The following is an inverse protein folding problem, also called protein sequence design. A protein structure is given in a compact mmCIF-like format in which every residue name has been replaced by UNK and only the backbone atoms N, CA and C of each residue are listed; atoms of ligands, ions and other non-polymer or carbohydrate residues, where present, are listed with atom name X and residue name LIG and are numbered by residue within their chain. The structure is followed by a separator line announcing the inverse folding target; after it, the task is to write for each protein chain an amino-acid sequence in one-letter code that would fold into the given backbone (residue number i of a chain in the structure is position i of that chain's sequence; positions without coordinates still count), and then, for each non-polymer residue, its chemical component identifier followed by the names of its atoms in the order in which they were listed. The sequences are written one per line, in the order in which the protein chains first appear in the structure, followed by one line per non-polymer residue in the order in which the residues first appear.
data_IF_064384401104
#
_entry.id   IF_064384401104
#
_cell.length_a   1.000
_cell.length_b   1.000
_cell.length_c   1.000
_cell.angle_alpha   90.00
_cell.angle_beta   90.00
_cell.angle_gamma   90.00
#
_symmetry.space_group_name_H-M   'P 1'
#
loop_
_entity.id
_entity.type
_entity.pdbx_description
1 polymer ?
#
# COMPACT_ATOMS: atom_id res chain seq x y z
N UNK A 1 -12.98 -18.74 19.30
CA UNK A 1 -13.17 -20.04 19.03
C UNK A 1 -13.90 -20.60 20.08
N UNK A 2 -13.87 -20.43 20.89
CA UNK A 2 -14.75 -21.03 22.04
C UNK A 2 -16.54 -21.09 21.53
N UNK A 3 -16.97 -19.81 20.73
CA UNK A 3 -18.47 -19.71 20.82
C UNK A 3 -18.57 -20.88 19.26
N UNK A 4 -18.19 -21.16 18.64
CA UNK A 4 -18.37 -21.79 17.89
C UNK A 4 -18.07 -23.52 17.51
N UNK A 5 -17.12 -23.42 18.81
CA UNK A 5 -17.17 -25.32 19.43
C UNK A 5 -18.60 -25.57 20.47
N UNK A 6 -19.24 -24.43 21.40
CA UNK A 6 -20.30 -24.51 22.09
C UNK A 6 -21.65 -24.66 21.65
N UNK A 7 -21.77 -23.61 20.25
CA UNK A 7 -22.50 -23.06 19.61
C UNK A 7 -22.77 -24.03 18.10
N UNK A 8 -23.40 -25.45 18.03
CA UNK A 8 -23.66 -25.82 16.89
C UNK A 8 -24.54 -24.95 15.58
N UNK A 9 -25.51 -24.41 16.34
CA UNK A 9 -26.53 -23.57 15.37
C UNK A 9 -25.82 -21.65 14.76
N UNK A 10 -24.69 -21.33 15.65
CA UNK A 10 -23.88 -20.41 14.90
C UNK A 10 -22.92 -21.19 13.91
N UNK A 11 -22.74 -22.50 14.18
CA UNK A 11 -21.55 -23.09 12.77
C UNK A 11 -22.64 -23.22 11.87
N UNK A 12 -23.85 -23.29 12.01
CA UNK A 12 -24.41 -24.29 10.76
C UNK A 12 -25.12 -22.78 10.39
N UNK A 13 -25.18 -21.92 10.93
CA UNK A 13 -25.82 -20.14 10.17
C UNK A 13 -24.82 -19.68 9.59
N UNK A 14 -23.23 -19.69 9.59
CA UNK A 14 -22.20 -19.65 9.08
C UNK A 14 -22.27 -20.33 7.70
N UNK A 15 -22.35 -21.66 8.11
CA UNK A 15 -22.61 -22.73 6.84
C UNK A 15 -23.69 -22.38 5.47
N UNK A 16 -24.71 -21.73 5.92
CA UNK A 16 -26.13 -21.47 5.61
C UNK A 16 -25.46 -20.00 5.22
N UNK A 17 -25.01 -19.43 5.29
CA UNK A 17 -24.62 -17.97 4.93
C UNK A 17 -23.62 -18.25 3.89
N UNK A 18 -22.33 -18.74 4.21
CA UNK A 18 -21.18 -18.29 3.08
C UNK A 18 -21.14 -19.87 2.98
N UNK A 19 -21.55 -19.99 1.39
CA UNK A 19 -21.83 -21.51 0.40
C UNK A 19 -20.35 -21.35 -0.26
N UNK A 20 -18.95 -20.04 -0.36
CA UNK A 20 -18.28 -20.03 -1.18
C UNK A 20 -17.53 -19.12 0.14
N UNK A 21 -16.07 -19.30 0.17
CA UNK A 21 -15.06 -18.24 1.03
C UNK A 21 -13.99 -18.47 0.21
N UNK A 22 -13.46 -16.88 -0.32
CA UNK A 22 -12.11 -16.62 -0.60
C UNK A 22 -11.32 -16.01 0.51
N UNK A 23 -10.18 -17.09 0.28
CA UNK A 23 -9.19 -16.57 1.69
C UNK A 23 -7.99 -15.89 0.46
N UNK A 24 -7.76 -14.66 0.66
CA UNK A 24 -6.56 -14.01 -0.26
C UNK A 24 -5.34 -14.04 0.87
N UNK A 25 -3.74 -13.43 0.82
CA UNK A 25 -2.55 -13.64 1.00
C UNK A 25 -2.81 -14.79 2.39
N UNK A 26 -2.99 -16.14 1.96
CA UNK A 26 -3.16 -17.23 2.73
C UNK A 26 -1.80 -17.81 3.44
N UNK A 27 -0.65 -17.11 2.92
CA UNK A 27 0.56 -17.46 3.35
C UNK A 27 0.71 -16.77 4.87
N UNK A 28 -0.29 -15.68 4.98
CA UNK A 28 0.08 -14.73 6.20
C UNK A 28 -0.84 -15.19 7.28
N UNK A 29 -1.58 -16.51 7.16
CA UNK A 29 -2.58 -16.74 7.87
C UNK A 29 -1.89 -17.55 9.22
N UNK A 30 -2.33 -16.77 10.29
CA UNK A 30 -2.10 -17.08 11.64
C UNK A 30 -2.66 -18.58 12.23
N UNK A 31 -2.48 -19.42 13.04
CA UNK A 31 -2.86 -20.20 13.71
C UNK A 31 -4.26 -20.47 14.34
N UNK A 32 -4.75 -19.17 14.92
CA UNK A 32 -5.71 -18.93 15.23
C UNK A 32 -6.71 -18.77 14.27
N UNK A 33 -6.32 -18.06 13.19
CA UNK A 33 -7.30 -17.51 11.93
C UNK A 33 -7.63 -18.84 11.39
N UNK A 34 -6.36 -19.98 11.13
CA UNK A 34 -6.68 -20.96 10.31
C UNK A 34 -7.93 -22.08 10.81
N UNK A 35 -7.24 -22.38 12.32
CA UNK A 35 -8.06 -22.92 13.50
C UNK A 35 -9.63 -22.40 13.43
N UNK A 36 -10.07 -21.19 13.26
CA UNK A 36 -11.02 -20.31 13.08
C UNK A 36 -11.73 -21.02 11.51
N UNK A 37 -11.46 -21.29 10.64
CA UNK A 37 -11.68 -21.71 9.11
C UNK A 37 -11.96 -22.88 9.34
N UNK A 38 -11.32 -23.86 10.33
CA UNK A 38 -10.98 -25.58 10.22
C UNK A 38 -12.69 -25.18 11.39
N UNK A 39 -12.74 -24.59 12.57
CA UNK A 39 -13.78 -24.84 13.00
C UNK A 39 -15.15 -24.47 12.33
N UNK A 40 -14.98 -23.45 11.70
CA UNK A 40 -16.63 -23.07 11.05
C UNK A 40 -16.97 -24.01 9.76
N UNK A 41 -16.13 -24.28 8.55
CA UNK A 41 -16.57 -25.04 7.55
C UNK A 41 -15.80 -26.58 7.22
N UNK A 42 -14.96 -27.15 8.22
CA UNK A 42 -14.29 -28.48 7.90
C UNK A 42 -15.57 -29.45 7.82
N UNK A 43 -15.30 -29.80 6.63
CA UNK A 43 -16.65 -31.29 6.49
C UNK A 43 -17.92 -30.45 6.15
N UNK A 44 -17.65 -29.52 5.77
CA UNK A 44 -18.95 -28.62 5.09
C UNK A 44 -19.11 -28.71 3.88
N UNK A 45 -20.56 -28.53 2.79
CA UNK A 45 -20.31 -28.31 1.57
C UNK A 45 -19.54 -27.20 1.15
N UNK A 46 -19.63 -25.99 1.64
CA UNK A 46 -18.55 -25.02 1.39
C UNK A 46 -17.90 -24.84 0.34
N UNK A 47 -17.67 -24.29 -0.42
CA UNK A 47 -16.84 -24.23 -1.76
C UNK A 47 -15.53 -22.99 -0.69
N UNK A 48 -14.34 -23.72 -0.56
CA UNK A 48 -13.29 -23.10 -0.16
C UNK A 48 -12.56 -22.83 -1.27
N UNK A 49 -11.66 -21.29 -1.47
CA UNK A 49 -10.56 -21.51 -2.47
C UNK A 49 -9.62 -20.78 -1.43
N UNK A 50 -8.38 -20.99 -1.53
CA UNK A 50 -7.36 -20.48 -0.73
C UNK A 50 -6.08 -19.67 -1.64
N UNK A 51 -5.99 -18.59 -1.81
CA UNK A 51 -4.57 -18.00 -2.91
C UNK A 51 -3.90 -17.30 -2.05
N UNK A 52 -2.64 -17.13 -2.35
CA UNK A 52 -1.26 -16.51 -1.78
C UNK A 52 0.26 -17.12 -2.54
N UNK A 53 1.21 -16.66 -1.36
CA UNK A 53 2.44 -17.00 -2.32
C UNK A 53 3.67 -17.55 -0.76
N UNK A 54 4.05 -18.78 -0.89
CA UNK A 54 4.57 -18.79 0.10
C UNK A 54 5.77 -18.51 0.44
N UNK A 55 6.21 -17.69 -0.71
CA UNK A 55 7.50 -16.86 -0.35
C UNK A 55 7.53 -15.25 -0.38
N UNK A 56 6.11 -14.97 0.19
CA UNK A 56 5.54 -13.68 0.42
C UNK A 56 5.07 -13.64 1.66
N UNK A 57 5.44 -15.04 2.42
CA UNK A 57 4.93 -14.84 3.97
C UNK A 57 6.31 -13.94 4.67
N UNK A 58 5.61 -12.41 4.98
CA UNK A 58 6.41 -11.45 5.38
C UNK A 58 6.03 -11.19 6.79
N UNK A 59 5.03 -11.30 7.38
CA UNK A 59 3.92 -11.69 8.53
C UNK A 59 4.38 -12.71 9.30
N UNK A 60 5.84 -12.90 9.24
CA UNK A 60 6.07 -14.29 10.91
C UNK A 60 6.36 -13.85 12.33
N UNK A 61 6.22 -12.35 12.15
CA UNK A 61 6.27 -11.41 13.60
C UNK A 61 4.98 -11.36 14.21
N UNK A 62 3.75 -11.42 12.82
CA UNK A 62 2.39 -11.76 13.62
C UNK A 62 1.94 -13.13 13.72
N UNK A 63 2.45 -14.18 13.74
CA UNK A 63 2.25 -15.26 13.86
C UNK A 63 1.66 -16.02 12.61
N UNK A 64 2.09 -15.85 11.66
CA UNK A 64 2.03 -16.28 10.27
C UNK A 64 2.66 -17.57 10.15
N UNK A 65 1.86 -18.60 9.88
CA UNK A 65 2.55 -20.41 10.15
C UNK A 65 2.90 -20.36 8.94
N UNK A 66 3.84 -21.52 9.00
CA UNK A 66 4.80 -22.21 8.03
C UNK A 66 3.64 -23.40 7.25
N UNK A 67 4.00 -23.71 6.23
CA UNK A 67 3.30 -24.94 6.08
C UNK A 67 1.70 -24.92 5.78
N UNK A 68 0.70 -23.56 5.54
CA UNK A 68 -0.70 -23.30 5.40
C UNK A 68 -0.92 -23.87 4.28
N UNK A 69 -0.29 -23.54 3.14
CA UNK A 69 -0.81 -24.32 2.02
C UNK A 69 -0.95 -25.73 2.13
N UNK A 70 0.46 -26.17 2.15
CA UNK A 70 -0.12 -28.16 2.66
C UNK A 70 -0.94 -28.86 3.48
N UNK A 71 -1.19 -28.20 5.12
CA UNK A 71 -2.05 -28.39 6.04
C UNK A 71 -3.17 -28.14 5.22
N UNK A 72 -3.80 -26.65 4.58
CA UNK A 72 -5.12 -26.84 3.87
C UNK A 72 -5.25 -27.81 2.71
N UNK A 73 -4.53 -27.77 1.70
CA UNK A 73 -4.44 -29.76 1.24
C UNK A 73 -5.02 -30.39 1.51
N UNK A 74 -4.51 -30.77 2.67
CA UNK A 74 -4.55 -31.93 3.38
C UNK A 74 -5.93 -31.92 4.34
N UNK A 75 -6.57 -30.62 5.15
CA UNK A 75 -7.27 -31.26 5.96
C UNK A 75 -8.87 -30.80 4.75
N UNK A 76 -8.78 -29.78 3.48
CA UNK A 76 -9.71 -29.85 3.17
C UNK A 76 -9.92 -30.64 1.54
N UNK A 77 -9.15 -31.65 1.40
CA UNK A 77 -8.49 -32.29 0.45
C UNK A 77 -8.67 -31.55 -0.89
N UNK A 78 -7.94 -30.35 -0.62
CA UNK A 78 -8.09 -29.38 -2.47
C UNK A 78 -7.17 -29.42 -2.80
N UNK A 79 -7.47 -29.07 -4.29
CA UNK A 79 -6.58 -29.15 -5.33
C UNK A 79 -5.85 -27.85 -5.57
N UNK A 80 -4.43 -28.01 -5.81
CA UNK A 80 -3.39 -27.25 -6.01
C UNK A 80 -3.41 -27.02 -7.30
N UNK A 81 -3.49 -26.05 -7.39
CA UNK A 81 -3.46 -25.14 -8.53
C UNK A 81 -2.31 -23.98 -8.53
N UNK A 82 -1.09 -24.32 -9.74
CA UNK A 82 0.02 -23.54 -9.84
C UNK A 82 -0.52 -22.50 -10.70
N UNK A 83 -0.63 -20.98 -10.32
CA UNK A 83 -0.90 -20.22 -11.66
C UNK A 83 0.66 -19.39 -12.04
N UNK A 84 1.10 -19.70 -13.19
CA UNK A 84 2.52 -19.70 -13.99
C UNK A 84 2.51 -18.25 -14.57
N UNK A 85 1.56 -17.44 -15.06
CA UNK A 85 1.74 -16.43 -16.03
C UNK A 85 1.54 -15.41 -14.76
N UNK A 86 3.14 -14.39 -15.00
CA UNK A 86 3.21 -13.22 -14.66
C UNK A 86 2.86 -11.94 -15.22
N UNK A 87 1.69 -11.27 -15.05
CA UNK A 87 1.06 -10.32 -15.75
C UNK A 87 1.54 -8.72 -15.80
N UNK A 88 2.09 -8.92 -14.23
CA UNK A 88 2.49 -7.50 -14.09
C UNK A 88 4.01 -7.04 -14.35
N UNK A 89 5.22 -8.13 -14.52
CA UNK A 89 6.68 -7.94 -14.57
C UNK A 89 7.08 -7.88 -16.14
N UNK A 90 7.74 -7.51 -16.85
CA UNK A 90 8.97 -8.08 -17.97
C UNK A 90 9.02 -9.37 -17.92
N UNK A 91 9.69 -9.92 -19.13
CA UNK A 91 11.04 -11.16 -19.01
C UNK A 91 12.03 -10.79 -17.98
N UNK A 92 12.49 -9.77 -18.05
CA UNK A 92 13.88 -9.51 -17.21
C UNK A 92 13.38 -9.37 -15.54
N UNK A 93 12.52 -8.59 -15.35
CA UNK A 93 12.28 -8.81 -14.06
C UNK A 93 11.89 -10.43 -13.58
N UNK A 94 10.62 -10.67 -14.35
CA UNK A 94 10.60 -11.98 -14.13
C UNK A 94 11.48 -13.21 -13.65
N UNK A 95 12.85 -12.88 -14.63
CA UNK A 95 13.50 -13.76 -14.09
C UNK A 95 14.55 -13.62 -12.77
N UNK A 96 14.31 -12.25 -12.68
CA UNK A 96 15.28 -11.81 -10.99
C UNK A 96 14.17 -12.66 -9.56
N UNK A 97 12.84 -12.55 -10.17
CA UNK A 97 11.92 -12.84 -8.94
C UNK A 97 11.74 -14.60 -9.20
N UNK A 98 12.23 -15.48 -10.48
CA UNK A 98 12.26 -16.74 -10.62
C UNK A 98 13.71 -17.23 -9.67
N UNK A 99 14.99 -16.57 -9.95
CA UNK A 99 15.91 -16.50 -9.39
C UNK A 99 16.02 -16.39 -7.75
N UNK A 100 15.75 -15.20 -7.04
CA UNK A 100 15.16 -15.54 -5.94
C UNK A 100 14.05 -16.47 -5.36
N UNK A 101 12.87 -17.15 -6.09
CA UNK A 101 12.23 -17.98 -5.70
C UNK A 101 12.68 -19.09 -5.54
N UNK A 102 13.62 -19.86 -6.41
CA UNK A 102 14.56 -20.58 -6.72
C UNK A 102 15.40 -20.69 -5.98
N UNK A 103 16.14 -19.82 -5.00
CA UNK A 103 17.16 -19.86 -3.60
C UNK A 103 15.89 -19.71 -2.43
N UNK A 104 15.10 -19.03 -2.49
CA UNK A 104 14.18 -19.56 -0.85
C UNK A 104 13.28 -20.91 -1.15
N UNK A 105 13.66 -21.55 -2.33
CA UNK A 105 12.25 -22.43 -2.30
C UNK A 105 12.97 -23.68 -3.56
N UNK A 106 13.98 -24.34 -3.63
CA UNK A 106 14.34 -25.30 -4.33
C UNK A 106 13.48 -25.68 -5.75
N UNK A 107 12.26 -26.09 -5.30
CA UNK A 107 11.18 -26.89 -5.61
C UNK A 107 10.33 -25.93 -6.38
N UNK A 108 10.50 -24.41 -5.99
CA UNK A 108 9.70 -23.36 -6.78
C UNK A 108 9.20 -23.63 -8.01
N UNK A 109 8.15 -23.99 -8.48
CA UNK A 109 7.48 -23.43 -9.87
C UNK A 109 8.33 -22.20 -10.32
N UNK A 110 8.46 -22.05 -11.67
CA UNK A 110 9.41 -20.70 -12.11
C UNK A 110 7.75 -20.09 -12.93
N UNK A 111 7.59 -18.75 -12.95
CA UNK A 111 7.07 -18.31 -13.06
C UNK A 111 7.05 -17.51 -14.97
N UNK A 112 6.39 -17.30 -15.85
CA UNK A 112 6.85 -16.89 -17.27
C UNK A 112 5.73 -15.77 -17.50
N UNK A 113 6.65 -14.57 -18.01
CA UNK A 113 6.10 -12.86 -18.07
C UNK A 113 5.01 -13.08 -19.14
N UNK A 114 4.07 -13.08 -19.35
CA UNK A 114 3.09 -12.93 -20.10
C UNK A 114 3.09 -11.23 -21.01
N UNK A 115 4.07 -10.21 -20.74
CA UNK A 115 4.65 -9.20 -21.56
C UNK A 115 5.65 -9.61 -22.36
N UNK A 116 5.84 -8.62 -23.24
CA UNK A 116 7.02 -9.31 -24.55
C UNK A 116 8.33 -8.73 -24.02
N UNK A 117 9.33 -8.99 -25.03
CA UNK A 117 10.60 -8.47 -24.92
C UNK A 117 10.80 -7.37 -25.40
N UNK A 118 9.83 -6.88 -26.15
CA UNK A 118 9.74 -5.32 -26.81
C UNK A 118 9.15 -4.31 -24.95
N UNK A 119 8.76 -4.85 -24.07
CA UNK A 119 8.12 -4.38 -22.51
C UNK A 119 9.78 -4.04 -22.23
N UNK A 120 10.77 -4.47 -22.16
CA UNK A 120 12.04 -4.45 -21.91
C UNK A 120 12.74 -3.54 -21.75
N UNK A 121 12.86 -1.98 -20.63
CA UNK A 121 13.30 -1.01 -20.59
C UNK A 121 15.13 -1.72 -21.51
N UNK A 122 15.76 -0.19 -21.81
CA UNK A 122 17.26 -0.39 -22.13
C UNK A 122 17.78 -0.54 -20.76
N UNK A 123 17.79 -0.25 -19.60
CA UNK A 123 18.05 0.03 -18.35
C UNK A 123 17.05 -0.68 -17.46
N UNK A 124 17.15 -2.09 -16.69
CA UNK A 124 16.18 -2.50 -16.10
C UNK A 124 16.47 -2.97 -14.39
N UNK A 125 17.39 -3.11 -14.55
CA UNK A 125 18.12 -3.99 -13.52
C UNK A 125 19.39 -3.52 -13.41
N UNK A 126 19.90 -3.07 -11.61
CA UNK A 126 21.50 -2.86 -11.50
C UNK A 126 21.65 -2.85 -9.69
N UNK A 127 22.33 -2.80 -9.24
CA UNK A 127 23.22 -3.17 -7.87
C UNK A 127 24.21 -1.77 -7.90
N UNK A 128 23.76 -1.00 -7.14
CA UNK A 128 24.56 0.87 -6.93
C UNK A 128 25.36 0.45 -6.37
N UNK A 129 27.02 1.24 -5.74
CA UNK A 129 27.16 1.14 -4.84
C UNK A 129 27.20 3.17 -4.89
N UNK A 130 27.11 3.69 -3.75
CA UNK A 130 27.30 5.45 -3.18
C UNK A 130 28.09 5.17 -2.41
N UNK A 131 29.29 6.55 -2.66
CA UNK A 131 29.66 6.77 -1.60
C UNK A 131 29.39 7.36 -0.02
N UNK A 132 28.37 7.71 -0.33
CA UNK A 132 27.56 7.81 1.03
C UNK A 132 26.09 8.45 0.34
N UNK A 133 25.22 8.40 1.43
CA UNK A 133 23.72 8.67 1.59
C UNK A 133 23.42 10.28 1.20
N UNK A 134 24.23 11.27 0.81
CA UNK A 134 24.14 11.94 0.03
C UNK A 134 24.08 12.25 -1.50
N UNK A 135 24.92 11.51 -1.88
CA UNK A 135 25.36 11.14 -3.20
C UNK A 135 23.79 10.34 -3.50
N UNK A 136 23.94 8.97 -3.12
CA UNK A 136 22.80 8.26 -3.78
C UNK A 136 21.41 9.28 -3.46
N UNK A 137 21.01 10.05 -2.71
CA UNK A 137 19.82 10.75 -2.14
C UNK A 137 19.84 11.56 -3.66
N UNK A 138 20.93 12.06 -3.81
CA UNK A 138 20.95 13.18 -5.74
C UNK A 138 20.61 12.39 -6.25
N UNK A 139 21.30 11.45 -6.62
CA UNK A 139 21.63 10.37 -7.45
C UNK A 139 20.32 10.06 -7.91
N UNK A 140 19.69 9.74 -7.34
CA UNK A 140 18.25 8.84 -7.60
C UNK A 140 17.34 10.10 -7.53
N UNK A 141 17.13 11.15 -6.84
CA UNK A 141 16.44 12.38 -6.97
C UNK A 141 16.40 12.77 -8.42
N UNK A 142 17.32 13.55 -8.83
CA UNK A 142 17.44 13.51 -10.29
C UNK A 142 17.14 12.88 -11.19
N UNK A 143 17.43 11.39 -11.25
CA UNK A 143 17.61 10.54 -12.37
C UNK A 143 15.83 10.30 -12.31
N UNK A 144 15.13 10.62 -11.55
CA UNK A 144 13.76 10.42 -11.51
C UNK A 144 13.01 11.85 -11.60
N UNK A 145 13.51 12.79 -11.58
CA UNK A 145 13.38 14.05 -11.66
C UNK A 145 13.53 13.76 -13.28
N UNK A 146 14.65 14.00 -14.07
CA UNK A 146 14.41 14.01 -15.49
C UNK A 146 13.60 12.76 -16.28
N UNK A 147 13.37 11.19 -15.65
CA UNK A 147 12.45 10.11 -15.95
C UNK A 147 11.05 11.35 -16.09
N UNK A 148 10.53 11.75 -15.12
CA UNK A 148 9.26 12.53 -15.13
C UNK A 148 9.33 13.59 -16.42
N UNK A 149 10.34 14.73 -16.04
CA UNK A 149 10.62 15.87 -17.14
C UNK A 149 10.26 15.49 -18.03
N UNK A 150 10.55 14.15 -19.01
CA UNK A 150 10.17 13.56 -20.15
C UNK A 150 9.18 13.65 -20.29
N UNK A 151 8.18 13.71 -19.62
CA UNK A 151 6.36 13.43 -19.76
C UNK A 151 6.25 11.86 -20.32
N UNK A 152 7.01 10.89 -20.08
CA UNK A 152 6.58 9.35 -19.67
C UNK A 152 6.21 8.62 -18.81
N UNK A 153 6.91 9.10 -17.44
CA UNK A 153 7.12 8.85 -16.22
C UNK A 153 5.77 9.72 -15.19
N UNK A 154 5.41 9.09 -13.87
CA UNK A 154 5.25 10.09 -12.73
C UNK A 154 5.42 9.62 -11.99
N UNK A 155 5.77 10.35 -10.99
CA UNK A 155 6.46 10.56 -9.42
C UNK A 155 6.05 9.45 -8.84
N UNK A 156 4.62 9.25 -9.11
CA UNK A 156 4.10 7.57 -8.54
C UNK A 156 4.60 6.35 -9.16
N UNK A 157 5.06 6.50 -10.30
CA UNK A 157 5.71 5.31 -11.21
C UNK A 157 6.99 5.07 -10.14
N UNK A 158 7.51 5.37 -9.32
CA UNK A 158 8.69 4.87 -8.58
C UNK A 158 8.03 5.06 -6.82
N UNK A 159 9.11 3.58 -6.51
CA UNK A 159 8.93 3.34 -5.19
C UNK A 159 10.00 3.19 -4.98
N UNK A 160 10.08 3.86 -3.49
CA UNK A 160 11.40 3.46 -2.46
C UNK A 160 11.17 2.37 -1.77
N UNK A 161 11.75 1.57 -1.19
CA UNK A 161 11.94 0.81 -0.32
C UNK A 161 13.03 0.73 0.93
N UNK A 162 12.63 0.88 1.63
CA UNK A 162 13.11 0.75 3.30
C UNK A 162 13.36 -0.67 3.59
N UNK A 163 13.91 -1.32 4.29
CA UNK A 163 13.76 -2.67 4.86
C UNK A 163 13.41 -2.22 6.28
N UNK A 164 13.31 -1.24 7.11
CA UNK A 164 13.10 -0.37 8.57
C UNK A 164 12.94 1.24 8.22
N UNK A 165 12.70 2.01 9.30
CA UNK A 165 12.80 3.05 10.11
C UNK A 165 12.66 4.27 8.57
N UNK A 166 11.83 3.76 7.69
CA UNK A 166 11.55 4.80 6.71
C UNK A 166 11.14 6.15 7.05
N UNK A 167 11.37 6.63 7.98
CA UNK A 167 11.60 8.05 8.46
C UNK A 167 12.84 8.51 8.59
N UNK A 168 13.73 7.33 9.12
CA UNK A 168 15.09 7.80 8.91
C UNK A 168 15.69 8.02 7.75
N UNK A 169 15.45 7.65 6.91
CA UNK A 169 15.61 7.06 5.17
C UNK A 169 14.95 8.33 4.45
N UNK A 170 14.00 8.93 4.96
CA UNK A 170 13.01 10.40 4.58
C UNK A 170 14.24 11.04 5.02
N UNK A 171 14.65 11.61 6.28
CA UNK A 171 15.43 12.51 6.56
C UNK A 171 16.98 12.81 5.68
N UNK A 172 17.08 11.87 5.27
CA UNK A 172 18.58 11.61 4.76
C UNK A 172 17.79 11.88 3.10
N UNK A 173 16.89 11.56 2.41
CA UNK A 173 16.45 11.78 0.92
C UNK A 173 15.75 12.44 0.88
N UNK A 174 14.87 13.22 1.81
CA UNK A 174 14.32 14.38 1.51
C UNK A 174 14.57 15.56 0.86
N UNK A 175 15.90 16.41 0.95
CA UNK A 175 16.52 17.42 0.78
C UNK A 175 16.78 17.33 -0.81
N UNK A 176 17.13 15.98 -1.44
CA UNK A 176 17.28 16.03 -3.29
C UNK A 176 16.20 15.85 -3.51
N UNK A 177 14.76 15.17 -2.80
CA UNK A 177 13.75 15.63 -4.16
C UNK A 177 13.24 16.84 -3.95
N UNK A 178 13.58 17.71 -2.66
CA UNK A 178 12.96 19.12 -2.66
C UNK A 178 13.81 20.26 -3.91
N UNK A 179 15.04 19.82 -4.07
CA UNK A 179 15.92 20.18 -5.06
C UNK A 179 15.62 20.00 -6.35
N UNK A 180 15.06 18.83 -6.65
CA UNK A 180 14.57 18.44 -7.96
C UNK A 180 13.18 19.01 -8.32
N UNK A 181 12.28 19.56 -7.29
CA UNK A 181 10.99 20.24 -7.29
C UNK A 181 10.26 18.38 -7.49
N UNK A 182 10.30 17.68 -6.85
CA UNK A 182 9.63 15.88 -6.58
C UNK A 182 9.33 16.46 -5.19
N UNK A 183 7.97 15.57 -4.77
CA UNK A 183 7.74 15.56 -3.57
C UNK A 183 7.44 13.70 -3.04
N UNK A 184 8.57 13.35 -1.73
CA UNK A 184 8.56 12.52 -1.37
C UNK A 184 7.45 12.30 -0.07
N UNK A 185 6.70 11.27 -0.32
CA UNK A 185 5.86 10.79 0.22
C UNK A 185 6.27 9.42 1.47
N UNK A 186 6.62 9.35 2.31
CA UNK A 186 6.80 8.64 3.55
C UNK A 186 5.45 7.82 3.74
N UNK A 187 5.09 7.25 3.28
CA UNK A 187 3.28 6.26 3.56
C UNK A 187 3.77 5.68 5.02
N UNK A 188 4.47 5.39 5.74
CA UNK A 188 4.86 4.34 7.02
C UNK A 188 4.63 5.72 7.81
N UNK A 189 4.77 7.10 7.65
CA UNK A 189 4.82 8.10 8.37
C UNK A 189 3.47 8.24 9.27
N UNK A 190 3.44 8.43 10.41
CA UNK A 190 2.43 8.33 11.95
C UNK A 190 2.04 9.75 11.78
N UNK A 191 0.79 9.93 11.90
CA UNK A 191 -0.52 11.39 11.74
C UNK A 191 -0.75 11.22 13.16
N UNK A 192 -0.10 11.11 14.37
CA UNK A 192 -0.54 11.03 15.74
C UNK A 192 -0.46 9.31 15.96
N UNK A 193 -1.09 8.46 16.18
CA UNK A 193 -1.62 7.02 16.32
C UNK A 193 -1.74 6.60 14.43
N UNK A 194 -1.85 7.03 13.66
CA UNK A 194 -2.49 6.52 12.56
C UNK A 194 -1.61 7.10 11.34
N UNK A 195 -1.13 5.43 10.53
CA UNK A 195 -0.08 5.79 9.54
C UNK A 195 -0.74 6.35 8.27
N UNK A 196 -0.24 6.84 7.45
CA UNK A 196 -0.65 7.43 6.22
C UNK A 196 -1.28 6.39 5.26
N UNK A 197 -1.06 5.41 5.05
CA UNK A 197 -1.32 4.23 4.44
C UNK A 197 -2.47 3.72 4.90
N UNK A 198 -2.93 3.95 6.18
CA UNK A 198 -4.05 3.14 7.40
C UNK A 198 -4.92 4.67 6.80
N UNK A 199 -4.67 5.93 7.11
CA UNK A 199 -5.86 6.60 6.84
C UNK A 199 -6.27 6.75 5.44
N UNK A 200 -5.45 6.27 4.23
CA UNK A 200 -6.02 6.25 3.37
C UNK A 200 -6.96 4.91 2.50
N UNK A 201 -6.96 4.07 3.67
CA UNK A 201 -7.99 3.14 3.63
C UNK A 201 -9.20 3.69 4.19
N UNK A 202 -9.27 4.94 5.11
CA UNK A 202 -10.35 4.93 5.70
C UNK A 202 -11.36 5.88 5.03
N UNK A 203 -12.91 5.39 5.21
CA UNK A 203 -13.95 5.94 4.53
C UNK A 203 -13.72 7.97 5.41
N UNK A 204 -13.67 7.82 6.49
CA UNK A 204 -13.71 9.25 6.84
C UNK A 204 -12.95 10.29 6.20
N UNK A 205 -11.68 10.20 5.63
CA UNK A 205 -10.93 11.18 4.65
C UNK A 205 -11.89 11.35 3.62
N UNK A 206 -12.28 10.47 3.11
CA UNK A 206 -13.52 10.78 1.81
C UNK A 206 -14.15 11.25 1.79
N UNK A 207 -15.23 11.61 2.93
CA UNK A 207 -15.94 12.73 3.07
C UNK A 207 -15.60 14.49 3.25
N UNK A 208 -14.03 14.34 3.54
CA UNK A 208 -13.82 15.67 3.23
C UNK A 208 -13.14 16.18 1.56
N UNK A 209 -12.29 15.10 1.18
CA UNK A 209 -11.75 15.11 0.29
C UNK A 209 -13.25 15.13 -0.72
N UNK A 210 -14.03 14.29 -0.97
CA UNK A 210 -15.23 14.47 -1.92
C UNK A 210 -15.77 16.05 -1.87
N UNK A 211 -15.99 16.43 -0.50
CA UNK A 211 -16.80 17.54 -0.43
C UNK A 211 -15.74 18.65 -1.60
N UNK A 212 -14.46 18.63 -0.56
CA UNK A 212 -13.73 19.24 -1.42
C UNK A 212 -13.66 19.81 -2.88
N UNK A 213 -13.54 18.75 -3.34
CA UNK A 213 -13.90 17.93 -5.31
C UNK A 213 -14.73 18.43 -5.51
N UNK A 214 -15.69 18.68 -5.19
CA UNK A 214 -17.34 18.97 -5.72
C UNK A 214 -17.57 20.61 -5.30
N UNK A 215 -16.87 21.31 -4.54
CA UNK A 215 -16.75 22.48 -4.19
C UNK A 215 -15.87 23.35 -5.41
N UNK A 216 -14.76 22.30 -6.22
CA UNK A 216 -13.52 22.90 -7.26
C UNK A 216 -14.21 22.76 -8.30
N UNK A 217 -14.59 20.97 -8.65
CA UNK A 217 -15.41 20.96 -9.65
C UNK A 217 -16.39 19.72 -10.03
N UNK A 218 -17.70 20.30 -10.05
CA UNK A 218 -18.81 19.49 -10.03
C UNK A 218 -19.44 18.81 -10.98
N UNK A 219 -18.45 18.91 -12.27
CA UNK A 219 -18.89 18.33 -13.91
C UNK A 219 -18.93 17.05 -13.52
N UNK A 220 -17.62 16.30 -13.07
CA UNK A 220 -17.54 15.00 -12.38
C UNK A 220 -18.66 14.87 -11.24
N UNK A 221 -19.81 13.95 -11.79
CA UNK A 221 -20.45 13.05 -10.88
C UNK A 221 -19.40 11.97 -9.85
N UNK A 222 -18.77 11.62 -10.20
CA UNK A 222 -17.97 10.15 -9.34
C UNK A 222 -18.06 11.13 -8.08
N UNK A 223 -17.28 12.08 -7.33
CA UNK A 223 -17.36 12.67 -6.13
C UNK A 223 -18.40 12.39 -5.30
N UNK A 224 -19.89 12.91 -5.72
CA UNK A 224 -20.79 12.73 -5.48
C UNK A 224 -21.77 11.18 -4.99
N UNK A 225 -21.32 10.88 -6.24
CA UNK A 225 -21.40 9.15 -6.61
C UNK A 225 -20.87 8.35 -4.94
N UNK A 226 -19.60 8.87 -4.62
CA UNK A 226 -19.07 7.99 -3.43
C UNK A 226 -19.27 8.83 -2.42
N UNK A 227 -19.48 9.73 -2.11
CA UNK A 227 -19.85 10.62 -0.64
C UNK A 227 -21.39 9.64 -0.48
N UNK A 228 -22.45 9.69 -1.68
CA UNK A 228 -24.00 9.48 -1.47
C UNK A 228 -23.57 7.65 -1.11
N UNK A 229 -22.70 6.87 -2.22
CA UNK A 229 -23.19 5.56 -1.95
C UNK A 229 -22.63 5.24 -0.26
N UNK A 230 -21.57 6.25 0.63
CA UNK A 230 -20.91 6.15 1.63
C UNK A 230 -21.88 6.33 3.34
N UNK A 231 -22.84 7.33 2.85
CA UNK A 231 -23.60 7.45 3.89
C UNK A 231 -24.59 7.52 3.35
N UNK A 232 -25.48 7.32 2.36
CA UNK A 232 -26.34 6.86 2.45
C UNK A 232 -27.65 5.34 3.07
N UNK A 233 -26.34 4.09 3.14
CA UNK A 233 -27.01 3.32 3.97
C UNK A 233 -27.42 3.76 5.70
N UNK A 234 -26.63 5.28 5.97
CA UNK A 234 -26.82 5.36 7.01
C UNK A 234 -27.69 5.58 7.61
N UNK A 235 -29.12 6.49 6.43
CA UNK A 235 -29.90 6.86 6.48
C UNK A 235 -31.10 5.90 5.99
N UNK A 236 -30.89 4.82 5.81
CA UNK A 236 -31.70 4.01 4.99
C UNK A 236 -32.51 2.91 5.91
N UNK A 237 -33.88 3.49 6.67
CA UNK A 237 -34.27 2.38 7.22
C UNK A 237 -35.63 1.90 5.94
N UNK A 238 -35.88 0.57 5.50
CA UNK A 238 -37.06 -0.06 4.87
C UNK A 238 -38.24 0.72 4.49
N UNK A 239 -38.42 1.62 5.44
CA UNK A 239 -40.57 2.21 4.98
C UNK A 239 -40.42 3.06 4.62
N UNK A 240 -39.28 4.58 4.13
CA UNK A 240 -39.34 6.03 3.83
C UNK A 240 -38.32 5.96 2.60
N UNK A 241 -38.28 5.75 1.49
CA UNK A 241 -36.87 5.48 0.57
C UNK A 241 -36.86 7.15 0.20
N UNK A 242 -37.79 8.28 -0.10
CA UNK A 242 -37.28 9.33 -0.44
C UNK A 242 -37.40 10.46 0.32
N UNK A 243 -37.62 9.94 1.41
CA UNK A 243 -37.48 11.32 2.64
C UNK A 243 -35.89 11.23 3.17
N UNK A 244 -35.35 9.54 3.13
CA UNK A 244 -33.87 9.33 3.16
C UNK A 244 -33.26 9.90 2.29
N UNK A 245 -33.59 9.60 0.68
CA UNK A 245 -32.63 10.18 -0.01
C UNK A 245 -32.49 11.69 -0.04
N UNK A 246 -33.64 12.78 0.41
CA UNK A 246 -33.53 14.04 0.15
C UNK A 246 -32.75 14.42 1.64
N UNK A 247 -32.47 13.45 2.77
CA UNK A 247 -31.46 14.07 3.77
C UNK A 247 -30.22 13.71 3.59
N UNK A 248 -30.02 12.15 2.76
CA UNK A 248 -28.39 12.27 2.57
C UNK A 248 -28.16 13.86 1.46
N UNK A 249 -28.94 14.07 -0.05
CA UNK A 249 -28.41 14.99 -0.71
C UNK A 249 -28.41 16.70 0.03
N UNK A 250 -29.42 16.54 1.05
CA UNK A 250 -28.83 17.76 1.82
C UNK A 250 -27.95 17.84 2.79
N UNK A 251 -27.56 16.79 3.41
CA UNK A 251 -26.40 16.75 4.27
C UNK A 251 -24.76 17.12 2.82
N UNK A 252 -24.94 16.12 1.55
CA UNK A 252 -23.95 16.38 0.74
C UNK A 252 -23.63 17.95 0.23
N UNK A 253 -25.43 18.28 0.24
CA UNK A 253 -25.18 20.24 -0.26
C UNK A 253 -24.94 20.47 1.02
N UNK A 254 -24.77 20.74 2.34
CA UNK A 254 -24.28 21.29 3.18
C UNK A 254 -23.05 21.27 3.38
N UNK A 255 -22.34 20.27 3.01
CA UNK A 255 -20.70 19.74 3.20
C UNK A 255 -20.31 20.52 2.12
N UNK A 256 -20.45 20.20 0.97
CA UNK A 256 -19.84 21.25 -0.33
C UNK A 256 -20.38 22.51 -0.70
N UNK A 257 -21.41 23.33 0.67
CA UNK A 257 -21.42 24.66 0.75
C UNK A 257 -20.26 24.92 1.52
N UNK A 258 -19.77 24.31 2.47
CA UNK A 258 -18.89 24.73 3.79
C UNK A 258 -17.61 24.67 2.96
N UNK A 259 -17.53 23.59 2.00
CA UNK A 259 -16.34 23.38 1.28
C UNK A 259 -15.96 24.71 0.05
N UNK A 260 -16.66 24.76 -0.78
CA UNK A 260 -16.96 26.16 -1.68
C UNK A 260 -17.14 27.33 -1.03
N UNK A 261 -17.13 27.53 0.52
CA UNK A 261 -16.76 29.00 1.13
C UNK A 261 -15.05 28.73 1.33
N UNK A 262 -15.00 27.51 1.82
CA UNK A 262 -13.46 27.89 2.00
C UNK A 262 -12.07 27.82 0.93
N UNK A 263 -12.69 26.77 -0.53
CA UNK A 263 -12.21 27.26 -1.40
C UNK A 263 -11.78 28.45 -1.72
N UNK A 264 -12.83 29.09 -1.85
CA UNK A 264 -12.66 30.93 -2.26
C UNK A 264 -11.32 31.51 -1.76
N UNK A 265 -10.38 30.77 -0.59
CA UNK A 265 -9.16 31.20 -0.66
C UNK A 265 -8.10 30.31 -1.29
N UNK A 266 -7.06 30.53 -0.76
CA UNK A 266 -6.13 29.95 -1.23
C UNK A 266 -5.70 28.63 0.29
N UNK A 267 -5.46 27.18 -0.10
CA UNK A 267 -5.30 26.86 0.90
C UNK A 267 -4.07 26.91 1.84
N UNK A 268 -4.50 27.13 2.90
CA UNK A 268 -3.44 27.95 4.02
C UNK A 268 -3.97 26.89 5.30
N UNK A 269 -3.08 26.67 6.48
CA UNK A 269 -3.56 25.95 7.89
C UNK A 269 -5.00 26.41 8.29
N UNK A 270 -4.86 27.75 8.53
CA UNK A 270 -6.39 27.90 9.17
C UNK A 270 -7.21 27.37 8.44
N UNK A 271 -7.22 27.39 7.52
CA UNK A 271 -8.74 27.29 6.44
C UNK A 271 -8.92 25.79 6.75
N UNK A 272 -7.87 24.99 6.16
CA UNK A 272 -7.68 23.67 6.16
C UNK A 272 -8.55 22.50 7.41
N UNK A 273 -8.17 23.20 8.47
CA UNK A 273 -8.45 22.58 9.92
C UNK A 273 -10.10 23.20 10.31
N UNK A 274 -10.33 24.49 9.73
CA UNK A 274 -11.92 24.42 9.47
C UNK A 274 -12.74 24.15 8.91
N UNK A 275 -11.82 24.02 7.50
CA UNK A 275 -12.88 23.74 6.38
C UNK A 275 -13.06 21.67 6.72
N UNK A 276 -12.79 21.64 7.10
CA UNK A 276 -12.55 19.87 7.86
C UNK A 276 -13.35 19.52 8.50
N UNK A 277 -13.21 20.62 9.86
CA UNK A 277 -13.83 20.20 10.85
C UNK A 277 -15.72 20.46 10.60
N UNK A 278 -15.45 22.20 9.95
CA UNK A 278 -17.39 22.39 9.14
C UNK A 278 -17.82 21.61 8.81
N UNK A 279 -17.19 20.49 7.77
CA UNK A 279 -17.71 19.83 6.84
C UNK A 279 -18.07 18.55 7.69
N UNK A 280 -17.12 17.92 8.72
CA UNK A 280 -17.62 16.74 10.07
C UNK A 280 -19.20 17.27 11.00
N UNK A 281 -18.75 18.39 11.31
CA UNK A 281 -19.70 19.20 11.74
C UNK A 281 -21.18 19.02 11.23
N UNK A 282 -21.49 19.41 10.15
CA UNK A 282 -22.53 19.43 8.95
C UNK A 282 -22.65 17.79 8.82
N UNK A 283 -22.10 16.71 8.93
CA UNK A 283 -22.80 15.75 8.88
C UNK A 283 -22.97 15.14 9.80
N UNK A 284 -22.44 15.46 11.14
CA UNK A 284 -22.52 15.21 12.11
C UNK A 284 -21.75 13.82 13.29
N UNK A 285 -21.13 13.71 14.35
CA UNK A 285 -20.73 12.34 14.63
C UNK A 285 -21.17 11.65 14.99
N UNK A 286 -22.77 11.60 14.73
CA UNK A 286 -23.68 10.07 15.05
C UNK A 286 -23.63 9.50 13.88
N UNK A 287 -23.24 10.37 12.62
CA UNK A 287 -23.56 9.53 11.60
C UNK A 287 -22.26 8.93 10.73
N UNK A 288 -21.01 10.09 11.35
CA UNK A 288 -20.04 9.51 10.63
C UNK A 288 -19.42 8.60 11.69
N UNK A 289 -19.40 8.36 12.84
CA UNK A 289 -19.47 7.00 13.58
C UNK A 289 -19.88 5.78 13.00
N UNK A 290 -20.60 5.96 12.13
CA UNK A 290 -21.24 4.72 11.68
C UNK A 290 -20.71 4.36 10.31
N UNK A 291 -20.13 5.12 9.85
CA UNK A 291 -19.24 5.06 8.19
C UNK A 291 -18.14 3.38 8.39
N UNK A 292 -18.05 3.43 9.22
CA UNK A 292 -16.72 2.04 9.72
C UNK A 292 -17.28 1.39 10.54
N UNK A 293 -17.22 -0.15 11.28
CA UNK A 293 -17.53 -0.97 12.06
C UNK A 293 -16.89 -0.21 13.51
N UNK A 294 -15.11 -0.21 13.18
CA UNK A 294 -14.38 0.29 13.97
C UNK A 294 -14.63 1.70 14.83
N UNK A 295 -15.23 2.67 14.22
CA UNK A 295 -15.66 3.78 14.70
C UNK A 295 -16.74 4.08 15.99
N UNK A 296 -17.50 3.02 16.03
CA UNK A 296 -17.78 2.10 17.16
C UNK A 296 -16.90 2.38 18.50
N UNK A 297 -15.51 2.54 18.40
CA UNK A 297 -14.92 2.68 19.53
C UNK A 297 -14.60 4.19 19.34
N UNK A 298 -14.63 5.13 20.60
CA UNK A 298 -14.54 6.55 20.12
C UNK A 298 -12.98 6.88 19.89
N UNK A 299 -12.27 6.00 21.02
CA UNK A 299 -10.57 6.62 20.77
C UNK A 299 -10.11 6.41 19.23
N UNK A 300 -10.70 5.63 18.37
CA UNK A 300 -10.40 5.15 17.32
C UNK A 300 -10.64 6.16 16.17
N UNK A 301 -12.26 6.58 16.16
CA UNK A 301 -12.79 7.66 15.43
C UNK A 301 -12.23 9.18 15.71
N UNK A 302 -11.95 9.07 17.11
CA UNK A 302 -11.18 10.46 17.02
C UNK A 302 -9.62 10.41 16.50
N UNK A 303 -8.89 9.27 16.56
CA UNK A 303 -7.44 9.66 16.02
C UNK A 303 -7.13 9.38 14.31
N UNK A 304 -8.71 8.70 13.55
CA UNK A 304 -8.67 8.62 12.47
C UNK A 304 -8.70 10.64 12.18
N UNK A 305 -10.01 11.07 12.71
CA UNK A 305 -10.68 12.51 13.13
C UNK A 305 -9.22 13.22 12.82
N UNK A 306 -9.10 13.26 13.70
CA UNK A 306 -7.50 14.26 14.07
C UNK A 306 -6.63 13.53 13.13
N UNK A 307 -6.32 12.51 12.65
CA UNK A 307 -4.92 12.33 11.53
C UNK A 307 -5.73 13.01 10.28
N UNK A 308 -6.89 12.77 9.40
CA UNK A 308 -7.60 13.72 9.00
C UNK A 308 -7.33 14.86 8.63
N UNK A 309 -7.41 15.49 9.78
CA UNK A 309 -7.52 17.14 9.85
C UNK A 309 -5.98 17.51 9.86
N UNK A 310 -5.26 16.59 10.35
CA UNK A 310 -3.72 16.96 10.54
C UNK A 310 -2.75 17.26 9.61
N UNK A 311 -4.06 16.08 8.51
CA UNK A 311 -2.67 15.52 7.10
C UNK A 311 -2.63 16.21 5.99
N UNK A 312 -4.49 16.90 6.01
CA UNK A 312 -5.21 17.84 4.73
C UNK A 312 -4.47 18.92 5.12
N UNK A 313 -4.14 19.06 6.20
CA UNK A 313 -3.18 20.59 6.85
C UNK A 313 -1.99 20.41 6.22
N UNK A 314 -1.42 19.51 6.52
CA UNK A 314 -0.16 19.78 6.07
C UNK A 314 0.03 19.67 4.37
N UNK A 315 -0.84 18.86 3.75
CA UNK A 315 -0.80 18.51 2.51
C UNK A 315 -1.70 20.70 1.72
N UNK A 316 -2.36 21.30 2.18
CA UNK A 316 -2.80 22.48 2.37
C UNK A 316 -1.38 23.54 2.11
N UNK A 317 -0.45 23.57 3.45
CA UNK A 317 0.34 24.39 3.66
C UNK A 317 1.75 24.21 2.81
N UNK A 318 1.42 23.11 1.96
CA UNK A 318 2.16 22.79 0.60
C UNK A 318 1.75 23.20 -0.51
N UNK A 319 0.82 23.81 -0.69
CA UNK A 319 0.34 23.81 -2.09
C UNK A 319 -0.16 25.33 -2.11
N UNK A 320 -0.13 25.74 -4.00
CA UNK A 320 -0.91 26.85 -4.06
C UNK A 320 -2.76 27.08 -3.94
N UNK A 321 -3.11 25.90 -4.57
CA UNK A 321 -4.61 25.72 -4.99
C UNK A 321 -5.23 24.39 -3.88
N UNK A 322 -6.26 24.32 -3.64
CA UNK A 322 -7.19 23.12 -3.18
C UNK A 322 -6.70 22.06 -3.81
N UNK A 323 -7.03 21.90 -5.29
CA UNK A 323 -6.60 21.02 -6.10
C UNK A 323 -5.39 20.19 -6.35
N UNK A 324 -4.13 21.27 -5.69
CA UNK A 324 -2.82 20.28 -5.33
C UNK A 324 -2.79 19.97 -4.10
N UNK A 325 -3.64 20.97 -2.75
CA UNK A 325 -3.97 20.10 -1.53
C UNK A 325 -4.37 18.44 -1.88
N UNK A 326 -5.51 18.37 -2.76
CA UNK A 326 -6.23 17.06 -2.69
C UNK A 326 -5.32 16.08 -3.62
N UNK A 327 -4.97 16.87 -4.49
CA UNK A 327 -3.66 15.64 -5.15
C UNK A 327 -2.73 15.34 -4.42
N UNK A 328 -2.26 15.84 -3.76
CA UNK A 328 -0.93 16.05 -2.80
C UNK A 328 -1.80 14.52 -1.36
N UNK A 329 -2.59 15.27 -0.56
CA UNK A 329 -3.51 14.30 -0.24
C UNK A 329 -3.91 12.92 -0.54
N UNK A 330 -4.17 12.70 -1.77
CA UNK A 330 -4.56 11.74 -2.39
C UNK A 330 -3.21 10.67 -2.99
N UNK A 331 -2.02 11.44 -2.64
CA UNK A 331 -0.67 10.57 -3.06
C UNK A 331 0.15 10.59 -4.38
N UNK A 332 -0.85 11.65 -5.52
CA UNK A 332 -0.54 11.54 -6.56
C UNK A 332 0.20 12.69 -6.85
N UNK A 333 0.96 12.56 -7.66
CA UNK A 333 2.28 13.32 -8.45
C UNK A 333 3.38 13.19 -7.22
N UNK A 334 4.07 12.15 -6.49
CA UNK A 334 4.24 11.83 -5.30
C UNK A 334 5.08 10.85 -5.39
N UNK A 335 6.80 10.66 -5.39
CA UNK A 335 7.33 9.20 -5.35
C UNK A 335 6.97 8.89 -3.64
N UNK A 336 7.01 7.51 -3.68
CA UNK A 336 6.42 7.02 -2.97
C UNK A 336 7.80 5.79 -2.29
N UNK A 337 7.43 6.48 -0.63
CA UNK A 337 8.84 5.90 0.38
C UNK A 337 7.88 4.70 1.43
N UNK A 338 8.10 3.96 1.34
CA UNK A 338 7.86 2.90 2.64
C UNK A 338 8.84 1.57 3.12
N UNK A 339 7.92 1.04 3.70
CA UNK A 339 8.76 0.20 4.14
C UNK A 339 8.54 -1.56 3.54
N UNK A 340 9.21 -2.70 2.99
CA UNK A 340 8.73 -3.18 2.16
C UNK A 340 7.91 -4.33 2.69
N UNK A 341 6.99 -4.27 4.03
CA UNK A 341 5.86 -4.66 4.18
C UNK A 341 4.82 -4.39 3.91
N UNK A 342 5.14 -2.53 3.92
CA UNK A 342 3.74 -2.33 3.49
C UNK A 342 3.64 -1.84 2.15
N UNK A 343 4.63 -2.51 1.51
CA UNK A 343 4.55 -2.81 0.00
C UNK A 343 3.98 -3.78 -0.74
N UNK A 344 3.56 -4.33 0.19
CA UNK A 344 2.58 -6.06 -0.21
C UNK A 344 1.37 -5.58 -0.72
N UNK A 345 1.45 -6.09 -1.86
CA UNK A 345 -0.45 -5.78 -2.64
C UNK A 345 -0.06 -4.63 -3.65
N UNK A 346 1.29 -3.44 -3.52
CA UNK A 346 1.12 -2.81 -4.14
C UNK A 346 2.53 -2.81 -5.61
N UNK A 347 2.53 -2.38 -6.52
CA UNK A 347 2.88 -2.62 -7.55
C UNK A 347 3.94 -0.92 -8.54
N UNK A 348 5.17 -0.82 -8.71
CA UNK A 348 5.49 0.27 -9.03
C UNK A 348 5.82 0.03 -10.79
N UNK A 349 6.18 1.32 -11.55
CA UNK A 349 7.17 0.74 -12.87
C UNK A 349 8.45 0.43 -12.69
N UNK A 350 9.08 1.46 -11.27
CA UNK A 350 10.67 1.21 -10.88
C UNK A 350 10.42 0.75 -9.40
N UNK A 351 11.06 0.05 -8.86
CA UNK A 351 11.44 0.03 -7.66
C UNK A 351 12.83 0.25 -7.73
N UNK A 352 13.01 0.99 -5.90
CA UNK A 352 14.39 1.10 -5.60
C UNK A 352 14.48 0.44 -4.27
N UNK A 353 15.22 -0.69 -4.08
CA UNK A 353 15.43 -1.41 -2.52
C UNK A 353 16.54 -0.35 -1.90
N UNK A 354 16.77 0.09 -1.00
CA UNK A 354 17.42 1.22 -0.76
C UNK A 354 18.47 0.56 0.64
N UNK A 355 19.31 0.81 0.87
CA UNK A 355 20.45 0.31 2.18
C UNK A 355 20.55 -0.80 2.05
N UNK A 356 20.98 -1.69 0.65
CA UNK A 356 21.42 -3.30 1.13
C UNK A 356 22.62 -3.78 1.72
N UNK A 357 22.50 -2.82 3.27
CA UNK A 357 23.78 -2.71 3.78
C UNK A 357 23.25 -3.20 5.56
N UNK A 358 24.27 -3.43 6.50
CA UNK A 358 24.27 -3.83 7.93
C UNK A 358 23.28 -3.07 8.73
N UNK A 359 23.26 -1.95 8.92
CA UNK A 359 22.68 -0.89 9.25
C UNK A 359 20.91 -0.54 8.61
N UNK A 360 20.45 -0.98 7.27
CA UNK A 360 19.76 -1.09 6.99
C UNK A 360 18.90 -2.08 7.45
N UNK A 361 19.43 -3.24 7.87
CA UNK A 361 18.01 -4.11 8.72
C UNK A 361 18.00 -4.61 10.71
N UNK A 362 17.22 -4.90 10.84
CA UNK A 362 17.23 -4.94 12.58
C UNK A 362 18.71 -5.99 12.98
N UNK A 363 19.54 -5.76 14.55
CA UNK A 363 20.35 -6.41 14.52
C UNK A 363 19.97 -7.89 14.84
N UNK A 364 18.64 -8.17 15.14
CA UNK A 364 18.06 -9.54 15.63
C UNK A 364 17.68 -10.48 14.01
N UNK A 365 17.56 -9.59 12.67
CA UNK A 365 17.10 -9.90 11.75
C UNK A 365 17.65 -11.48 10.96
N UNK A 366 17.05 -12.33 10.94
CA UNK A 366 16.79 -13.30 10.95
C UNK A 366 17.31 -12.92 8.70
N UNK A 367 18.29 -13.35 8.05
CA UNK A 367 18.22 -13.34 7.01
C UNK A 367 17.44 -14.48 5.41
N UNK A 368 16.92 -15.45 6.82
CA UNK A 368 16.07 -16.31 5.43
C UNK A 368 14.83 -15.38 5.48
N UNK A 369 14.56 -14.93 6.82
CA UNK A 369 13.13 -14.18 6.82
C UNK A 369 13.66 -12.93 5.88
N UNK A 370 14.51 -12.04 5.97
CA UNK A 370 14.83 -11.26 5.00
C UNK A 370 15.02 -11.17 3.60
N UNK A 371 15.57 -12.75 3.27
CA UNK A 371 15.25 -12.84 1.91
C UNK A 371 13.62 -13.12 1.38
N UNK A 372 12.90 -13.24 2.18
CA UNK A 372 11.16 -13.22 1.71
C UNK A 372 11.08 -11.64 1.39
N UNK A 373 11.56 -10.94 2.15
CA UNK A 373 11.32 -9.44 2.08
C UNK A 373 11.89 -9.16 0.95
N UNK A 374 13.16 -9.35 0.46
CA UNK A 374 13.98 -9.01 -0.60
C UNK A 374 13.11 -9.24 -1.73
N UNK A 375 12.56 -10.88 -1.63
CA UNK A 375 11.74 -11.11 -2.69
C UNK A 375 10.61 -10.17 -2.89
N UNK A 376 10.01 -9.85 -2.29
CA UNK A 376 8.52 -9.37 -1.92
C UNK A 376 9.31 -7.89 -2.61
N UNK A 377 10.09 -7.43 -2.62
CA UNK A 377 10.85 -6.03 -2.73
C UNK A 377 10.86 -6.31 -4.30
N UNK A 378 11.26 -7.12 -4.81
CA UNK A 378 11.47 -7.68 -6.59
C UNK A 378 10.65 -7.47 -6.74
N UNK A 379 9.24 -8.57 -6.59
CA UNK A 379 8.39 -8.91 -7.11
C UNK A 379 7.14 -7.59 -7.24
N UNK A 380 7.47 -6.07 -6.84
CA UNK A 380 6.66 -4.92 -6.71
C UNK A 380 6.96 -4.28 -7.93
N UNK A 381 8.28 -4.67 -8.37
CA UNK A 381 8.99 -3.94 -9.78
C UNK A 381 8.03 -4.57 -10.72
N UNK A 382 7.22 -3.78 -11.67
CA UNK A 382 6.67 -4.21 -13.03
C UNK A 382 8.10 -3.83 -14.39
N UNK A 383 8.65 -3.06 -14.36
CA UNK A 383 9.79 -2.65 -14.92
C UNK A 383 11.42 -2.44 -14.82
N UNK A 384 11.69 -2.11 -14.07
CA UNK A 384 12.81 -1.62 -13.13
C UNK A 384 13.18 -1.79 -11.55
N UNK A 385 14.44 -2.56 -11.80
CA UNK A 385 14.52 -3.05 -10.17
C UNK A 385 16.07 -3.05 -9.87
N UNK A 386 16.34 -1.68 -8.90
CA UNK A 386 17.62 -1.47 -8.26
C UNK A 386 17.72 -1.95 -7.09
N UNK A 387 19.04 -1.74 -6.65
CA UNK A 387 18.95 -2.05 -4.70
C UNK A 387 20.75 -0.88 -5.17
N UNK A 388 20.62 -0.44 -4.29
CA UNK A 388 21.69 0.85 -3.57
C UNK A 388 22.36 0.18 -2.24
N UNK A 389 23.46 0.64 -1.95
CA UNK A 389 24.53 0.74 -1.01
C UNK A 389 25.26 1.90 -0.37
N UNK A 390 25.43 2.36 0.22
CA UNK A 390 26.71 3.53 0.67
C UNK A 390 27.70 2.29 1.42
N UNK A 391 27.68 1.26 1.86
CA UNK A 391 29.21 0.27 2.07
C UNK A 391 29.30 -0.60 1.33
N UNK A 392 30.60 -0.72 1.28
CA UNK A 392 31.00 -2.07 0.74
C UNK A 392 31.80 -3.00 1.75
N UNK A 393 30.69 -2.88 3.39
CA UNK A 393 30.53 -4.30 3.81
C UNK A 393 29.43 -4.53 3.73
N UNK A 394 29.66 -5.86 3.11
CA UNK A 394 28.34 -6.65 3.23
C UNK A 394 28.06 -7.57 4.43
N UNK A 395 28.81 -7.80 5.50
CA UNK A 395 28.37 -8.52 6.62
C UNK A 395 27.25 -9.30 6.90
N UNK A 396 26.78 -9.63 7.63
CA UNK A 396 25.65 -10.22 7.79
C UNK A 396 24.89 -10.39 6.42
N UNK A 397 24.78 -9.38 5.41
CA UNK A 397 23.49 -9.20 4.87
C UNK A 397 24.15 -9.53 3.19
N UNK A 398 25.30 -10.14 3.40
CA UNK A 398 26.01 -11.43 2.46
C UNK A 398 24.77 -12.32 1.69
N UNK A 399 24.16 -13.33 2.77
CA UNK A 399 22.85 -13.36 1.93
C UNK A 399 22.06 -12.87 1.17
N UNK A 400 21.57 -12.04 1.25
CA UNK A 400 20.97 -11.41 0.18
C UNK A 400 21.78 -10.58 -0.85
N UNK A 401 22.89 -10.44 -1.22
CA UNK A 401 23.64 -10.05 -1.97
C UNK A 401 24.15 -11.42 -2.55
N UNK A 402 24.29 -12.28 -2.04
CA UNK A 402 24.16 -14.11 -3.01
C UNK A 402 22.91 -13.90 -3.79
N UNK A 403 21.85 -13.42 -3.42
CA UNK A 403 20.62 -13.34 -4.13
C UNK A 403 20.67 -12.64 -5.18
N UNK A 404 21.31 -11.55 -5.49
CA UNK A 404 21.50 -10.63 -6.33
C UNK A 404 22.35 -11.03 -7.29
N UNK A 405 23.83 -11.41 -7.04
CA UNK A 405 24.19 -12.14 -7.68
C UNK A 405 23.84 -13.49 -8.57
N UNK A 406 22.75 -14.33 -7.76
CA UNK A 406 22.21 -15.20 -8.45
C UNK A 406 20.87 -14.72 -9.37
N UNK A 407 20.79 -13.70 -8.93
CA UNK A 407 19.55 -13.46 -10.02
C UNK A 407 20.45 -12.55 -11.40
N UNK A 408 22.12 -12.48 -11.21
CA UNK A 408 22.40 -11.66 -12.45
C UNK A 408 22.57 -10.44 -12.66
N UNK A 409 22.20 -9.74 -11.28
CA UNK A 409 21.76 -8.14 -11.25
C UNK A 409 23.09 -7.38 -11.51
N UNK A 410 23.38 -6.77 -12.44
CA UNK A 410 24.61 -6.33 -12.67
C UNK A 410 25.35 -5.18 -11.70
N UNK A 411 26.63 -4.74 -11.38
CA UNK A 411 27.18 -4.16 -10.92
C UNK A 411 27.21 -2.81 -11.89
N UNK A 412 26.18 -1.33 -11.22
CA UNK A 412 26.58 -0.49 -11.84
C UNK A 412 27.16 0.88 -11.12
N UNK A 413 27.70 2.00 -12.23
CA UNK A 413 27.88 2.89 -11.67
C UNK A 413 27.01 4.06 -11.48
N UNK A 414 26.91 5.18 -10.44
CA UNK A 414 25.35 5.83 -10.60
C UNK A 414 25.25 6.49 -11.75
N UNK A 415 26.22 6.61 -12.61
CA UNK A 415 25.81 7.49 -13.69
C UNK A 415 25.16 6.53 -14.65
N UNK A 416 24.68 5.31 -14.49
CA UNK A 416 23.72 4.69 -15.02
C UNK A 416 22.45 5.20 -14.90
N UNK A 417 22.01 5.56 -13.99
CA UNK A 417 20.70 5.94 -13.60
C UNK A 417 20.13 6.94 -14.84
N UNK A 418 20.71 7.81 -14.76
CA UNK A 418 20.93 9.08 -15.94
C UNK A 418 20.35 8.24 -17.18
N UNK A 419 19.97 7.16 -17.51
CA UNK A 419 19.26 6.30 -18.64
C UNK A 419 18.25 5.91 -18.49
N UNK A 420 17.36 6.36 -16.76
CA UNK A 420 15.93 5.79 -16.51
C UNK A 420 15.18 6.85 -17.52
N UNK A 421 15.61 7.95 -18.14
CA UNK A 421 14.39 8.50 -19.22
C UNK A 421 14.54 7.67 -20.56
N UNK A 422 15.09 6.86 -20.69
CA UNK A 422 14.91 5.95 -21.61
C UNK A 422 13.81 4.73 -21.92
#
# INVERSE_FOLDING_TARGET
MTILAHNPNVQSALRMTYSHLFLDEFQDTTGLQYALLKQAFLGSDAVITAVGDSKQRIMTFAGARSGIFQEFAQDFSADVIALTANFRSNPRIVAIVNAMATDIEPDAVPVTSARGEADVPRLTDGAIHFPNAREEATAIAKSIAAAVGSGRYKPEDFMLLARQRADKLEEKLAFAFVEEGLTLRNEARSLGEIQIQELMTEPLPDVVICALQMAIDDRSGAPFHRLRNMIGPIFGNQDDRPSAELKVEQKIREAVKLARAATANAPSGTTAESVATGIFDSLGTTTLSQLAPDYSNPARFAAIHSATIKFLQECADLAETWQEAITQFQGRNQVKLMTVHKSKGLEAHTVFFLHLQNDGFFSSADMDEEALAFFVAASRARDRFFVTTTSHEIGRVARLWEMVTAAEIPELEASALDRLVD
#
